data_IF_879985915709
#
_entry.id   IF_879985915709
#
_cell.length_a   1.000
_cell.length_b   1.000
_cell.length_c   1.000
_cell.angle_alpha   90.00
_cell.angle_beta   90.00
_cell.angle_gamma   90.00
#
_symmetry.space_group_name_H-M   'P 1'
#
loop_
_entity.id
_entity.type
_entity.pdbx_description
1 polymer ?
#
# COMPACT_ATOMS: atom_id res chain seq x y z
N UNK A 1 -11.43 -29.93 0.09
CA UNK A 1 -10.61 -29.50 1.27
C UNK A 1 -10.66 -27.80 0.46
N UNK A 2 -11.48 -27.04 0.91
CA UNK A 2 -11.32 -25.92 -0.47
C UNK A 2 -11.09 -24.62 0.69
N UNK A 3 -10.05 -23.82 0.94
CA UNK A 3 -9.67 -23.22 1.98
C UNK A 3 -9.80 -21.57 1.26
N UNK A 4 -11.06 -20.96 1.62
CA UNK A 4 -11.12 -19.84 1.13
C UNK A 4 -10.14 -18.46 1.17
N UNK A 5 -9.17 -19.20 1.87
CA UNK A 5 -7.96 -17.99 2.45
C UNK A 5 -7.21 -17.33 1.30
N UNK A 6 -7.11 -18.12 0.40
CA UNK A 6 -6.21 -17.93 -0.84
C UNK A 6 -6.51 -16.97 -2.13
N UNK A 7 -7.85 -16.47 -1.81
CA UNK A 7 -8.48 -15.68 -2.86
C UNK A 7 -7.90 -13.79 -2.85
N UNK A 8 -8.07 -14.19 -1.74
CA UNK A 8 -7.98 -12.12 -1.17
C UNK A 8 -6.83 -11.36 -1.79
N UNK A 9 -7.13 -10.65 -2.65
CA UNK A 9 -6.55 -9.09 -2.50
C UNK A 9 -4.85 -8.93 -3.04
N UNK A 10 -4.82 -9.20 -4.16
CA UNK A 10 -3.33 -9.12 -4.73
C UNK A 10 -2.92 -7.60 -5.21
N UNK A 11 -4.27 -7.11 -5.71
CA UNK A 11 -4.30 -5.99 -6.74
C UNK A 11 -5.46 -5.12 -6.03
N UNK A 12 -5.11 -3.69 -5.76
CA UNK A 12 -5.82 -2.50 -5.18
C UNK A 12 -6.75 -2.54 -6.07
N UNK A 13 -7.53 -2.96 -7.14
CA UNK A 13 -8.60 -3.05 -7.87
C UNK A 13 -10.11 -4.19 -7.41
N UNK A 14 -9.22 -4.91 -6.73
CA UNK A 14 -10.55 -6.11 -6.20
C UNK A 14 -10.62 -5.74 -4.60
N UNK A 15 -9.85 -5.38 -3.82
CA UNK A 15 -10.31 -5.26 -1.84
C UNK A 15 -11.51 -4.50 -1.94
N UNK A 16 -12.00 -3.94 -2.58
CA UNK A 16 -13.89 -3.45 -2.96
C UNK A 16 -14.52 -4.80 -3.38
N UNK A 17 -14.65 -5.13 -3.98
CA UNK A 17 -15.09 -6.55 -4.23
C UNK A 17 -14.91 -7.74 -3.15
N UNK A 18 -13.67 -7.99 -2.58
CA UNK A 18 -13.00 -9.10 -2.10
C UNK A 18 -14.13 -8.34 -0.26
N UNK A 19 -14.02 -7.00 0.05
CA UNK A 19 -15.16 -6.57 1.14
C UNK A 19 -16.36 -6.62 0.85
N UNK A 20 -16.92 -6.72 -0.32
CA UNK A 20 -18.33 -6.67 -0.76
C UNK A 20 -18.21 -8.63 -0.16
N UNK A 21 -18.05 -9.18 -0.98
CA UNK A 21 -18.15 -10.89 -1.07
C UNK A 21 -17.96 -11.09 0.63
N UNK A 22 -17.09 -11.01 1.54
CA UNK A 22 -16.78 -11.06 2.49
C UNK A 22 -17.93 -10.54 3.50
N UNK A 23 -18.59 -9.52 3.24
CA UNK A 23 -19.82 -9.07 4.01
C UNK A 23 -20.75 -9.43 3.48
N UNK A 24 -21.23 -9.95 2.22
CA UNK A 24 -22.51 -10.63 1.68
C UNK A 24 -22.32 -11.79 2.62
N UNK A 25 -20.99 -12.62 2.40
CA UNK A 25 -21.18 -14.25 2.99
C UNK A 25 -21.55 -14.35 4.65
N UNK A 26 -20.88 -13.04 5.32
CA UNK A 26 -21.48 -13.01 6.44
C UNK A 26 -22.55 -12.16 6.71
N UNK A 27 -23.25 -12.21 6.09
CA UNK A 27 -24.76 -11.51 6.00
C UNK A 27 -25.67 -12.36 6.06
N UNK A 28 -25.55 -13.67 4.86
CA UNK A 28 -26.16 -14.96 4.76
C UNK A 28 -25.83 -15.93 6.12
N UNK A 29 -24.78 -15.76 6.04
CA UNK A 29 -24.21 -16.49 7.55
C UNK A 29 -24.66 -15.94 8.93
N UNK A 30 -25.00 -14.96 9.16
CA UNK A 30 -25.25 -14.20 10.37
C UNK A 30 -26.74 -14.34 10.31
N UNK A 31 -27.28 -14.28 9.34
CA UNK A 31 -28.97 -14.50 9.14
C UNK A 31 -29.53 -15.82 9.47
N UNK A 32 -28.28 -17.30 9.29
CA UNK A 32 -28.62 -18.65 10.17
C UNK A 32 -27.90 -18.54 11.31
N UNK A 33 -27.28 -18.08 11.54
CA UNK A 33 -26.50 -18.29 12.91
C UNK A 33 -27.29 -16.93 14.41
N UNK A 34 -28.08 -16.20 13.98
CA UNK A 34 -28.40 -15.04 14.67
C UNK A 34 -28.96 -15.83 16.05
N UNK A 35 -28.34 -15.14 17.07
CA UNK A 35 -28.69 -15.66 19.01
C UNK A 35 -27.97 -17.17 19.07
N UNK A 36 -27.48 -18.06 18.17
CA UNK A 36 -26.88 -19.19 18.02
C UNK A 36 -24.99 -18.79 18.52
N UNK A 37 -25.05 -20.04 19.93
CA UNK A 37 -23.17 -19.52 19.91
C UNK A 37 -22.44 -19.81 18.78
N UNK A 38 -22.88 -20.53 17.74
CA UNK A 38 -22.21 -20.31 16.93
C UNK A 38 -22.11 -19.12 15.78
N UNK A 39 -22.46 -17.84 16.39
CA UNK A 39 -22.41 -16.42 15.90
C UNK A 39 -21.30 -16.31 15.88
N UNK A 40 -20.72 -16.15 16.95
CA UNK A 40 -19.38 -15.88 17.36
C UNK A 40 -18.41 -16.41 16.59
N UNK A 41 -18.87 -17.84 15.94
CA UNK A 41 -17.22 -18.49 15.37
C UNK A 41 -17.46 -17.77 13.53
N UNK A 42 -18.92 -17.29 12.33
CA UNK A 42 -19.11 -16.60 11.92
C UNK A 42 -18.37 -15.01 12.13
N UNK A 43 -18.57 -14.10 12.73
CA UNK A 43 -17.98 -12.95 13.02
C UNK A 43 -16.38 -12.84 12.85
N UNK A 44 -16.30 -14.25 13.68
CA UNK A 44 -14.81 -14.33 13.63
C UNK A 44 -14.26 -14.71 11.96
N UNK A 45 -14.67 -15.22 11.45
CA UNK A 45 -14.23 -15.63 10.07
C UNK A 45 -14.59 -14.29 9.12
N UNK A 46 -15.72 -13.63 9.10
CA UNK A 46 -15.71 -11.81 8.76
C UNK A 46 -14.89 -11.19 9.02
N UNK A 47 -14.08 -11.02 10.32
CA UNK A 47 -13.19 -10.57 10.75
C UNK A 47 -11.86 -10.75 10.46
N UNK A 48 -11.73 -12.06 10.28
CA UNK A 48 -10.62 -12.62 9.37
C UNK A 48 -10.59 -11.96 7.81
N UNK A 49 -11.29 -12.18 7.39
CA UNK A 49 -11.30 -11.96 6.00
C UNK A 49 -10.69 -10.49 5.84
N UNK A 50 -11.63 -9.38 6.19
CA UNK A 50 -11.69 -7.99 6.65
C UNK A 50 -10.05 -7.46 6.92
N UNK A 51 -9.15 -8.41 7.92
CA UNK A 51 -8.15 -8.18 8.43
C UNK A 51 -7.20 -8.44 7.21
N UNK A 52 -7.38 -9.71 6.73
CA UNK A 52 -6.60 -9.66 5.63
C UNK A 52 -6.36 -8.76 4.63
N UNK A 53 -7.69 -8.75 3.63
CA UNK A 53 -7.68 -7.25 2.70
C UNK A 53 -6.70 -6.01 3.53
N UNK A 54 -7.13 -5.45 4.64
CA UNK A 54 -6.38 -4.63 5.30
C UNK A 54 -4.93 -4.51 5.46
N UNK A 55 -4.35 -6.05 5.38
CA UNK A 55 -3.38 -5.99 5.55
C UNK A 55 -2.62 -5.48 4.02
N UNK A 56 -3.06 -6.36 3.28
CA UNK A 56 -2.67 -5.99 1.75
C UNK A 56 -2.90 -4.61 1.24
N UNK A 57 -3.98 -4.04 1.74
CA UNK A 57 -3.77 -2.42 1.67
C UNK A 57 -2.59 -1.61 2.36
N UNK A 58 -2.29 -1.71 3.69
CA UNK A 58 -1.26 -1.47 4.28
C UNK A 58 0.21 -1.94 3.79
N UNK A 59 0.32 -2.72 3.12
CA UNK A 59 1.48 -3.41 2.70
C UNK A 59 1.99 -2.86 1.07
N UNK A 60 0.47 -2.43 0.80
CA UNK A 60 0.90 -1.45 -0.98
C UNK A 60 1.02 -0.06 -0.11
N UNK A 61 0.24 0.28 0.15
CA UNK A 61 0.64 1.56 1.00
C UNK A 61 2.27 1.90 1.42
N UNK A 62 2.40 0.63 2.19
CA UNK A 62 3.81 1.17 2.65
C UNK A 62 4.97 0.70 1.14
N UNK A 63 5.18 -0.36 0.57
CA UNK A 63 5.67 -0.36 -0.61
C UNK A 63 6.37 0.92 -1.90
N UNK A 64 4.59 1.17 -2.13
CA UNK A 64 4.09 2.74 -2.85
C UNK A 64 4.86 3.86 -2.04
N UNK A 65 4.78 4.08 -0.84
CA UNK A 65 5.57 5.42 -0.48
C UNK A 65 6.91 5.05 -0.53
N UNK A 66 7.80 3.89 -0.05
CA UNK A 66 9.01 3.81 0.06
C UNK A 66 9.30 4.04 -1.69
N UNK A 67 8.59 3.35 -2.28
CA UNK A 67 9.24 3.73 -3.84
C UNK A 67 9.27 4.90 -4.18
N UNK A 68 8.23 5.80 -3.86
CA UNK A 68 7.69 7.35 -4.38
C UNK A 68 8.80 7.77 -3.67
N UNK A 69 9.22 8.06 -2.57
CA UNK A 69 10.07 8.44 -1.70
C UNK A 69 11.60 8.71 -1.73
N UNK A 70 12.02 7.69 -2.86
CA UNK A 70 13.09 6.66 -3.29
C UNK A 70 13.21 7.42 -4.51
N UNK A 71 12.63 7.67 -5.50
CA UNK A 71 12.52 8.32 -6.73
C UNK A 71 12.44 10.18 -6.42
N UNK A 72 11.93 10.72 -5.73
CA UNK A 72 11.74 11.73 -5.02
C UNK A 72 13.27 12.14 -4.28
N UNK A 73 13.86 11.44 -3.95
CA UNK A 73 15.13 11.41 -3.27
C UNK A 73 16.14 11.47 -4.35
N UNK A 74 16.15 10.97 -5.20
CA UNK A 74 16.82 10.52 -6.56
C UNK A 74 16.59 11.74 -7.25
N UNK A 75 15.44 12.22 -7.48
CA UNK A 75 15.36 13.37 -7.94
C UNK A 75 15.92 14.83 -7.85
N UNK A 76 15.85 14.49 -5.78
CA UNK A 76 16.64 15.87 -5.17
C UNK A 76 18.14 15.77 -5.41
N UNK A 77 18.10 14.76 -5.27
CA UNK A 77 20.26 14.21 -5.78
C UNK A 77 20.79 14.85 -6.98
N UNK A 78 19.43 15.00 -7.81
CA UNK A 78 20.01 15.26 -9.02
C UNK A 78 20.03 16.64 -9.14
N UNK A 79 18.65 17.11 -9.17
CA UNK A 79 18.83 18.69 -8.64
C UNK A 79 19.87 19.66 -8.12
N UNK A 80 20.20 18.84 -6.99
CA UNK A 80 21.23 19.65 -6.12
C UNK A 80 22.56 19.35 -6.60
N UNK A 81 23.08 18.03 -7.05
CA UNK A 81 24.39 17.63 -7.83
C UNK A 81 24.15 18.89 -8.88
N UNK A 82 23.51 19.65 -9.90
CA UNK A 82 23.56 19.96 -11.25
C UNK A 82 23.63 21.12 -10.42
N UNK A 83 23.12 22.18 -9.26
CA UNK A 83 22.70 23.51 -8.86
C UNK A 83 24.64 23.57 -8.21
N UNK A 84 25.38 22.48 -7.90
CA UNK A 84 26.35 22.30 -7.04
C UNK A 84 27.49 22.79 -8.66
N UNK A 85 27.44 21.56 -9.14
CA UNK A 85 28.50 21.98 -10.91
C UNK A 85 28.34 23.34 -10.93
N UNK A 86 26.68 24.20 -11.35
CA UNK A 86 26.48 25.49 -12.01
C UNK A 86 27.79 25.97 -11.22
N UNK A 87 27.29 26.20 -9.70
CA UNK A 87 28.25 26.96 -8.98
C UNK A 87 29.73 26.84 -9.14
N UNK A 88 30.74 25.76 -8.89
CA UNK A 88 31.83 25.50 -9.17
C UNK A 88 32.33 25.88 -10.49
N UNK A 89 31.84 25.69 -11.77
CA UNK A 89 31.76 26.04 -13.09
C UNK A 89 31.73 27.83 -13.03
N UNK A 90 31.10 28.45 -12.58
CA UNK A 90 30.26 29.80 -12.37
C UNK A 90 31.87 30.30 -11.47
N UNK A 91 32.26 29.71 -10.80
CA UNK A 91 33.75 30.79 -9.96
C UNK A 91 34.59 29.93 -10.31
N UNK A 92 34.83 28.75 -11.29
CA UNK A 92 36.24 28.41 -11.90
C UNK A 92 36.63 29.59 -12.83
N UNK A 93 34.83 29.74 -13.52
CA UNK A 93 35.16 30.94 -15.06
C UNK A 93 35.10 32.29 -14.62
N UNK A 94 34.93 32.64 -13.25
CA UNK A 94 35.63 33.97 -12.44
C UNK A 94 37.10 34.13 -11.98
N UNK A 95 37.20 33.14 -11.66
CA UNK A 95 38.68 33.12 -11.22
C UNK A 95 39.71 33.41 -12.91
N UNK A 96 39.39 32.29 -13.73
CA UNK A 96 39.92 32.70 -15.13
C UNK A 96 40.20 33.83 -15.97
N UNK A 97 38.65 34.89 -15.61
CA UNK A 97 38.81 36.18 -16.13
C UNK A 97 39.48 37.03 -15.23
N UNK A 98 40.11 36.69 -14.36
CA UNK A 98 41.27 37.70 -13.49
C UNK A 98 42.29 37.63 -13.25
N UNK A 99 43.19 36.83 -13.92
CA UNK A 99 43.86 35.85 -14.36
C UNK A 99 45.02 36.24 -15.16
#
# INVERSE_FOLDING_TARGET
>A
ANNPAIHSGSDPSDWKADLAEAAVTNELNAGETKGAAQQSVVNGWYLNDVAVVQAAQNSYIAGSSMRNGNLLTLLGLGVAGELIIRGVEREKRQRSTVA
#
